data_IF_373782670024
#
_entry.id   IF_373782670024
#
_cell.length_a   1.000
_cell.length_b   1.000
_cell.length_c   1.000
_cell.angle_alpha   90.00
_cell.angle_beta   90.00
_cell.angle_gamma   90.00
#
_symmetry.space_group_name_H-M   'P 1'
#
loop_
_entity.id
_entity.type
_entity.pdbx_description
1 polymer ?
#
# COMPACT_ATOMS: atom_id res chain seq x y z
N UNK A 1 -23.76 1.02 -1.23
CA UNK A 1 -22.77 0.26 -0.94
C UNK A 1 -21.36 0.87 -0.71
N UNK A 2 -20.89 0.55 0.01
CA UNK A 2 -19.75 1.02 0.56
C UNK A 2 -18.87 1.00 -0.05
N UNK A 3 -18.40 1.51 -0.71
CA UNK A 3 -16.76 1.40 -1.80
C UNK A 3 -15.59 0.62 -0.80
N UNK A 4 -15.24 -0.63 -1.05
CA UNK A 4 -13.89 -0.55 -0.40
C UNK A 4 -12.73 -0.02 -1.21
N UNK A 5 -12.13 0.34 -0.23
CA UNK A 5 -10.97 1.61 -0.28
C UNK A 5 -9.61 0.90 -0.27
N UNK A 6 -8.78 0.39 -0.96
CA UNK A 6 -7.50 -0.48 -0.39
C UNK A 6 -6.49 0.69 0.40
N UNK A 7 -6.07 -0.34 1.46
CA UNK A 7 -5.53 -0.03 2.56
C UNK A 7 -4.06 -0.66 3.28
N UNK A 8 -2.77 0.17 3.25
CA UNK A 8 -1.61 -0.71 3.70
C UNK A 8 -1.84 -0.30 5.35
N UNK A 9 -1.74 -1.02 6.45
CA UNK A 9 -2.31 -0.76 7.33
C UNK A 9 -0.78 -1.51 8.22
N UNK A 10 -0.64 -0.62 9.15
CA UNK A 10 0.40 -0.92 10.01
C UNK A 10 1.63 0.20 9.47
N UNK A 11 2.82 0.34 10.16
CA UNK A 11 4.27 0.80 9.81
C UNK A 11 5.09 0.05 9.02
N UNK A 12 5.29 -1.04 9.07
CA UNK A 12 6.03 -1.72 8.12
C UNK A 12 5.65 -1.60 6.59
N UNK A 13 4.51 -1.92 6.54
CA UNK A 13 3.35 -1.76 5.36
C UNK A 13 3.09 -0.67 4.83
N UNK A 14 3.08 0.64 5.07
CA UNK A 14 3.21 2.24 4.83
C UNK A 14 4.65 2.40 4.28
N UNK A 15 5.94 2.16 5.49
CA UNK A 15 6.86 2.44 4.90
C UNK A 15 7.23 1.36 4.01
N UNK A 16 7.51 0.29 3.67
CA UNK A 16 7.59 -0.59 2.29
C UNK A 16 6.91 0.19 1.38
N UNK A 17 5.64 0.90 1.47
CA UNK A 17 4.77 0.81 0.52
C UNK A 17 5.30 2.42 0.00
N UNK A 18 5.49 3.17 0.53
CA UNK A 18 6.26 4.20 0.61
C UNK A 18 7.61 4.30 -0.31
N UNK A 19 8.58 3.07 0.14
CA UNK A 19 9.75 3.43 -0.51
C UNK A 19 9.91 2.63 -1.89
N UNK A 20 8.59 1.74 -2.37
CA UNK A 20 8.48 0.92 -3.37
C UNK A 20 7.71 1.54 -4.56
N UNK A 21 8.34 1.86 -5.82
CA UNK A 21 7.73 2.12 -7.23
C UNK A 21 7.30 0.87 -7.63
N UNK A 22 6.34 0.33 -7.57
CA UNK A 22 4.94 0.91 -8.17
C UNK A 22 3.91 1.36 -7.06
N UNK A 23 3.89 0.86 -5.65
CA UNK A 23 2.89 1.39 -4.72
C UNK A 23 3.43 2.95 -4.62
N UNK A 24 1.72 3.37 -5.30
CA UNK A 24 1.14 4.71 -4.79
C UNK A 24 0.72 4.75 -3.44
N UNK A 25 0.69 5.34 -2.81
CA UNK A 25 0.06 5.77 -1.57
C UNK A 25 -0.20 7.04 -1.81
N UNK A 26 -1.93 6.78 -1.93
CA UNK A 26 -2.46 8.50 -2.48
C UNK A 26 -2.37 9.68 -1.11
N UNK A 27 -2.49 8.54 0.12
CA UNK A 27 -2.81 9.20 1.47
C UNK A 27 -2.33 8.66 2.36
N UNK A 28 -2.11 9.05 3.73
CA UNK A 28 -1.45 8.46 5.24
C UNK A 28 -2.51 9.31 6.25
N UNK A 29 -2.79 8.12 6.83
CA UNK A 29 -3.15 8.63 7.82
C UNK A 29 -3.33 8.28 8.96
N UNK A 30 -3.02 9.16 10.39
CA UNK A 30 -2.37 8.78 11.11
C UNK A 30 -2.66 9.17 12.62
N UNK A 31 -2.55 8.41 13.32
CA UNK A 31 -3.21 8.48 14.68
C UNK A 31 -2.34 9.86 15.54
N UNK A 32 -3.24 10.78 15.91
CA UNK A 32 -2.28 11.71 16.49
C UNK A 32 -1.59 11.34 18.24
N UNK A 33 -2.07 10.69 18.76
CA UNK A 33 -2.06 10.37 19.88
C UNK A 33 -0.42 9.76 19.65
N UNK A 34 -0.03 8.98 18.51
CA UNK A 34 1.11 8.24 18.32
C UNK A 34 1.98 9.50 18.39
N UNK A 35 2.93 9.40 18.82
CA UNK A 35 3.96 11.01 19.10
C UNK A 35 5.59 10.48 18.92
N UNK A 36 5.79 9.45 18.84
CA UNK A 36 7.14 8.67 19.03
C UNK A 36 8.42 9.17 17.70
N UNK A 37 9.16 9.01 17.89
CA UNK A 37 9.99 9.61 17.08
C UNK A 37 10.40 8.47 15.39
N UNK A 38 9.69 7.29 15.77
CA UNK A 38 9.82 6.24 14.65
C UNK A 38 8.57 6.77 13.70
N UNK A 39 7.60 7.21 14.22
CA UNK A 39 6.13 7.45 13.21
C UNK A 39 6.49 8.86 12.48
N UNK A 40 7.50 9.95 13.56
CA UNK A 40 7.63 11.14 12.79
C UNK A 40 8.46 10.98 11.83
N UNK A 41 9.51 10.28 11.26
CA UNK A 41 10.38 9.94 10.31
C UNK A 41 9.83 9.43 9.55
N UNK A 42 8.84 8.54 9.44
CA UNK A 42 7.59 8.08 8.66
C UNK A 42 7.07 9.36 7.90
N UNK A 43 6.36 9.89 8.75
CA UNK A 43 5.60 11.27 7.95
C UNK A 43 6.46 12.62 7.24
N UNK A 44 7.71 12.30 7.60
CA UNK A 44 8.60 13.06 7.33
C UNK A 44 8.91 12.49 5.37
N UNK A 45 9.38 11.35 5.88
CA UNK A 45 9.67 10.20 4.24
C UNK A 45 8.66 10.41 3.53
N UNK A 46 7.31 11.10 4.01
CA UNK A 46 5.74 10.66 3.08
C UNK A 46 5.92 12.07 2.71
N UNK A 47 5.80 12.94 3.56
CA UNK A 47 5.78 14.59 2.81
C UNK A 47 7.45 14.62 2.29
N UNK A 48 8.36 14.49 1.91
CA UNK A 48 9.60 14.40 0.87
C UNK A 48 8.83 14.29 -0.17
N UNK A 49 8.20 12.71 -0.17
CA UNK A 49 7.54 12.34 -1.48
C UNK A 49 6.72 13.04 -2.00
N UNK A 50 6.00 13.93 -1.19
CA UNK A 50 4.88 14.46 -2.01
C UNK A 50 3.42 13.83 -1.50
N UNK A 51 3.21 12.51 -0.57
CA UNK A 51 2.42 12.25 -0.06
C UNK A 51 1.93 12.95 1.06
N UNK A 52 0.33 12.80 0.77
CA UNK A 52 -0.70 13.73 1.50
C UNK A 52 -0.58 12.99 3.17
N UNK A 53 -0.77 13.96 4.31
CA UNK A 53 -0.36 12.90 5.59
C UNK A 53 -1.55 13.90 6.01
N UNK A 54 -2.99 12.99 6.69
CA UNK A 54 -4.22 13.72 7.54
C UNK A 54 -3.82 12.47 8.76
N UNK A 55 -4.02 13.84 10.26
CA UNK A 55 -4.39 13.36 11.21
C UNK A 55 -6.12 12.61 11.49
N UNK A 56 -5.84 11.37 12.10
CA UNK A 56 -6.85 10.87 12.23
C UNK A 56 -6.56 10.19 14.24
N UNK A 57 -7.76 9.90 14.15
CA UNK A 57 -8.02 9.13 15.53
C UNK A 57 -8.07 7.93 15.21
N UNK A 58 -7.91 6.97 16.65
CA UNK A 58 -8.13 5.48 16.65
C UNK A 58 -9.11 4.68 15.64
N UNK A 59 -10.18 5.02 16.63
CA UNK A 59 -11.56 4.89 15.77
C UNK A 59 -11.83 4.79 14.02
N UNK A 60 -11.10 5.93 13.84
CA UNK A 60 -11.22 6.56 12.56
C UNK A 60 -10.19 4.81 11.70
N UNK A 61 -9.28 5.28 12.45
CA UNK A 61 -8.09 4.08 11.44
C UNK A 61 -8.36 2.13 11.98
N UNK A 62 -9.02 2.42 12.85
CA UNK A 62 -9.91 0.86 12.91
C UNK A 62 -11.05 1.02 11.86
N UNK A 63 -11.92 1.67 11.49
CA UNK A 63 -13.17 1.60 10.39
C UNK A 63 -12.13 1.26 9.39
N UNK A 64 -10.72 2.32 8.40
CA UNK A 64 -10.18 1.69 7.23
C UNK A 64 -9.55 0.47 7.70
N UNK A 65 -8.99 0.43 8.71
CA UNK A 65 -8.02 -1.05 8.65
C UNK A 65 -9.27 -2.43 8.49
N UNK A 66 -10.28 -2.27 9.20
CA UNK A 66 -11.00 -3.37 9.09
C UNK A 66 -10.50 -4.40 10.03
N UNK A 67 -10.53 -5.71 10.01
CA UNK A 67 -9.01 -6.52 11.27
C UNK A 67 -7.70 -6.28 10.83
N UNK A 68 -7.40 -5.64 10.21
CA UNK A 68 -5.79 -5.85 9.90
C UNK A 68 -4.94 -4.66 11.24
N UNK A 69 -4.34 -5.28 11.88
CA UNK A 69 -3.37 -4.12 12.87
C UNK A 69 -3.21 -3.04 12.18
N UNK A 70 -3.34 -1.63 12.03
CA UNK A 70 -3.13 0.04 11.77
C UNK A 70 -1.81 0.31 12.90
N UNK A 71 -1.52 -0.19 14.22
CA UNK A 71 -0.42 0.14 15.26
C UNK A 71 -0.22 1.78 14.69
N UNK A 72 -1.78 2.72 14.36
CA UNK A 72 -1.47 3.86 14.29
C UNK A 72 -1.26 4.65 12.85
N UNK A 73 -0.98 4.21 11.90
CA UNK A 73 -0.71 4.66 10.41
C UNK A 73 -1.68 3.46 9.52
N UNK A 74 -2.40 3.96 8.89
CA UNK A 74 -3.06 3.76 7.36
C UNK A 74 -2.72 4.13 6.21
N UNK A 75 -2.23 3.56 5.30
CA UNK A 75 -2.03 4.27 3.86
C UNK A 75 -3.16 3.75 2.71
N UNK A 76 -3.52 4.96 2.65
CA UNK A 76 -4.75 4.57 1.04
C UNK A 76 -4.50 4.78 0.07
N UNK A 77 -4.47 3.66 -1.13
CA UNK A 77 -3.68 3.35 -2.02
C UNK A 77 -5.36 4.17 -2.76
N UNK A 78 -4.76 4.30 -3.94
CA UNK A 78 -5.39 4.90 -5.26
C UNK A 78 -5.82 3.56 -5.72
N UNK A 79 -7.43 3.65 -6.25
CA UNK A 79 -7.99 2.18 -7.19
C UNK A 79 -7.23 2.49 -8.61
N UNK A 80 -6.00 1.69 -8.85
CA UNK A 80 -5.55 1.73 -9.78
C UNK A 80 -6.05 0.16 -10.46
N UNK A 81 -6.50 0.61 -11.68
CA UNK A 81 -7.22 -0.87 -12.39
C UNK A 81 -6.14 -1.99 -12.69
N UNK A 82 -7.22 -3.12 -12.46
CA UNK A 82 -6.31 -4.45 -12.67
C UNK A 82 -5.51 -4.29 -14.33
N UNK A 83 -4.22 -4.74 -14.46
CA UNK A 83 -3.78 -4.84 -15.88
C UNK A 83 -4.77 -6.22 -16.51
N UNK A 84 -4.51 -5.78 -17.49
CA UNK A 84 -5.39 -6.57 -18.52
C UNK A 84 -4.43 -7.19 -19.64
N UNK A 85 -5.17 -8.26 -20.74
CA UNK A 85 -4.13 -8.67 -21.64
C UNK A 85 -3.34 -7.46 -22.45
N UNK A 86 -3.59 -6.24 -22.72
CA UNK A 86 -3.12 -5.41 -23.32
C UNK A 86 -2.17 -5.15 -22.75
N UNK A 87 -1.60 -4.71 -21.71
CA UNK A 87 -0.89 -4.32 -20.61
C UNK A 87 0.14 -5.49 -20.76
N UNK A 88 0.05 -6.54 -20.37
CA UNK A 88 0.70 -7.56 -20.64
C UNK A 88 0.96 -8.02 -21.91
N UNK A 89 0.67 -7.65 -23.02
CA UNK A 89 1.41 -7.70 -24.14
C UNK A 89 2.53 -7.04 -24.12
N UNK A 90 2.66 -5.07 -23.86
CA UNK A 90 3.04 -4.66 -23.86
C UNK A 90 4.51 -4.39 -23.08
N UNK A 91 4.29 -5.31 -21.58
CA UNK A 91 5.33 -5.57 -20.68
C UNK A 91 6.33 -6.95 -21.49
N UNK A 92 5.57 -7.68 -22.22
CA UNK A 92 6.22 -8.76 -22.56
C UNK A 92 6.93 -8.37 -23.98
N UNK A 93 6.70 -7.41 -24.49
CA UNK A 93 7.40 -6.60 -25.71
C UNK A 93 8.84 -6.27 -25.40
N UNK A 94 9.15 -5.62 -23.92
CA UNK A 94 10.05 -5.00 -23.21
C UNK A 94 10.99 -6.22 -22.67
N UNK A 95 10.42 -7.33 -23.06
CA UNK A 95 11.49 -8.76 -21.83
C UNK A 95 12.93 -8.86 -22.83
N UNK A 96 14.00 -8.61 -22.04
CA UNK A 96 15.09 -9.50 -22.56
C UNK A 96 15.83 -10.16 -21.81
N UNK A 97 16.72 -11.07 -22.33
CA UNK A 97 17.45 -12.18 -22.32
C UNK A 97 17.75 -12.52 -20.23
N UNK A 98 17.32 -11.57 -19.70
CA UNK A 98 17.98 -11.43 -18.21
C UNK A 98 16.57 -11.74 -17.49
N UNK A 99 15.31 -11.61 -18.05
CA UNK A 99 13.75 -11.09 -17.02
C UNK A 99 13.51 -12.59 -16.65
N UNK A 100 13.13 -12.72 -15.21
CA UNK A 100 12.85 -14.27 -14.44
C UNK A 100 11.20 -14.00 -14.72
N UNK A 101 10.62 -14.76 -15.04
CA UNK A 101 8.92 -14.46 -15.26
C UNK A 101 8.27 -15.73 -14.08
N UNK A 102 7.58 -15.01 -13.01
CA UNK A 102 6.68 -16.02 -12.67
C UNK A 102 5.28 -16.41 -12.76
N UNK A 103 5.09 -17.38 -13.31
CA UNK A 103 3.75 -17.95 -13.63
C UNK A 103 3.24 -18.41 -12.57
N UNK A 104 1.80 -18.41 -11.67
CA UNK A 104 0.96 -18.97 -10.57
C UNK A 104 -0.34 -19.15 -11.40
N UNK A 105 0.01 -20.61 -11.12
CA UNK A 105 -1.50 -21.33 -11.57
C UNK A 105 -2.49 -21.63 -10.36
N UNK A 106 -3.10 -21.72 -10.40
CA UNK A 106 -4.56 -22.19 -9.54
C UNK A 106 -4.18 -21.22 -7.94
N UNK A 107 -4.02 -20.04 -8.32
CA UNK A 107 -4.11 -19.01 -6.99
C UNK A 107 -5.67 -19.13 -6.42
N UNK A 108 -5.90 -19.81 -4.68
CA UNK A 108 -7.29 -19.55 -4.38
C UNK A 108 -7.38 -18.57 -3.37
N UNK A 109 -6.03 -18.94 -2.15
CA UNK A 109 -5.97 -18.30 -1.17
C UNK A 109 -5.55 -17.04 -1.35
N UNK A 110 -5.24 -15.86 -0.79
CA UNK A 110 -4.88 -13.92 -1.42
C UNK A 110 -3.48 -14.49 -0.28
N UNK A 111 -3.27 -15.25 1.00
CA UNK A 111 -2.30 -15.51 1.89
C UNK A 111 -1.03 -16.06 0.92
N UNK A 112 -1.29 -16.50 0.08
CA UNK A 112 -0.03 -17.29 -0.55
C UNK A 112 0.50 -16.64 -1.58
N UNK A 113 0.08 -15.32 -1.75
CA UNK A 113 0.43 -14.92 -2.94
C UNK A 113 1.71 -13.22 -2.27
N UNK A 114 1.82 -13.53 -0.71
CA UNK A 114 2.57 -12.41 -0.07
C UNK A 114 3.87 -13.29 0.65
N UNK A 115 3.80 -14.31 0.45
CA UNK A 115 4.60 -15.15 0.98
C UNK A 115 6.10 -15.32 0.56
#
# INVERSE_FOLDING_TARGET
MTERTHTLCGFHAVETGLRSDPVQIAEIIHDTARTDQRISRLLALAKSRGVRVVRGHAAMLDSLAGEVRHQGIVGLLPRTPALGQSELKEWLAGITGQTLILILDGLEDPRNVGA
#
